data_IF_936416400445
#
_entry.id   IF_936416400445
#
_cell.length_a   1.000
_cell.length_b   1.000
_cell.length_c   1.000
_cell.angle_alpha   90.00
_cell.angle_beta   90.00
_cell.angle_gamma   90.00
#
_symmetry.space_group_name_H-M   'P 1'
#
loop_
_entity.id
_entity.type
_entity.pdbx_description
1 polymer ?
#
# COMPACT_ATOMS: atom_id res chain seq x y z
N UNK A 1 3.72 4.89 18.00
CA UNK A 1 3.86 4.21 17.23
C UNK A 1 3.03 3.78 16.25
N UNK A 2 3.22 4.31 14.94
CA UNK A 2 1.93 4.17 13.96
C UNK A 2 2.07 3.52 13.36
N UNK A 3 1.11 2.87 12.73
CA UNK A 3 0.95 1.14 12.05
C UNK A 3 0.28 1.59 10.59
N UNK A 4 0.94 1.44 9.43
CA UNK A 4 0.72 1.20 8.33
C UNK A 4 0.35 -0.24 7.79
N UNK A 5 -0.90 -0.25 8.23
CA UNK A 5 -1.37 -1.80 7.56
C UNK A 5 -1.62 -1.70 6.21
N UNK A 6 -0.99 -1.63 5.21
CA UNK A 6 -1.03 -1.28 4.15
C UNK A 6 -0.72 -2.53 3.10
N UNK A 7 -2.11 -2.57 2.00
CA UNK A 7 -1.78 -3.69 1.49
C UNK A 7 -0.39 -3.69 0.44
N UNK A 8 0.57 -4.29 -0.14
CA UNK A 8 1.60 -4.04 -0.88
C UNK A 8 1.91 -5.43 -1.67
N UNK A 9 1.68 -5.13 -2.67
CA UNK A 9 1.77 -6.25 -4.16
C UNK A 9 3.29 -6.00 -4.36
N UNK A 10 3.79 -5.24 -4.39
CA UNK A 10 5.46 -4.84 -4.94
C UNK A 10 6.78 -5.07 -4.43
N UNK A 11 7.84 -5.08 -4.51
CA UNK A 11 9.03 -5.30 -3.58
C UNK A 11 9.25 -4.82 -2.34
N UNK A 12 8.60 -3.87 -2.08
CA UNK A 12 8.08 -3.13 -0.90
C UNK A 12 9.16 -3.72 0.41
N UNK A 13 8.82 -5.15 0.62
CA UNK A 13 9.36 -5.84 2.00
C UNK A 13 11.20 -5.76 1.46
N UNK A 14 11.54 -6.23 0.41
CA UNK A 14 12.35 -6.17 -0.46
C UNK A 14 13.26 -5.05 -0.61
N UNK A 15 12.81 -3.62 -0.52
CA UNK A 15 12.89 -2.54 -0.20
C UNK A 15 13.33 -2.39 1.00
N UNK A 16 12.39 -2.49 2.01
CA UNK A 16 12.85 -2.25 3.44
C UNK A 16 13.82 -3.18 3.66
N UNK A 17 13.91 -4.08 3.82
CA UNK A 17 14.62 -5.41 3.81
C UNK A 17 16.55 -4.36 3.49
N UNK A 18 16.37 -4.39 2.39
CA UNK A 18 17.69 -3.03 2.01
C UNK A 18 17.91 -1.94 2.53
N UNK A 19 17.07 -1.06 2.73
CA UNK A 19 16.89 -0.11 3.76
C UNK A 19 17.38 -0.43 5.26
N UNK A 20 17.56 -1.69 5.86
CA UNK A 20 17.30 -1.76 7.76
C UNK A 20 16.45 -2.18 8.33
N UNK A 21 15.37 -1.29 7.74
CA UNK A 21 13.98 -1.17 8.40
C UNK A 21 12.99 -1.89 8.99
N UNK A 22 12.76 -2.31 10.63
CA UNK A 22 12.12 -3.57 10.98
C UNK A 22 10.80 -3.74 10.50
N UNK A 23 9.75 -4.09 9.98
CA UNK A 23 8.73 -4.42 9.93
C UNK A 23 7.62 -5.89 9.96
N UNK A 24 6.46 -5.71 10.08
CA UNK A 24 5.68 -7.05 10.20
C UNK A 24 5.39 -7.29 8.90
N UNK A 25 5.12 -8.14 8.21
CA UNK A 25 4.02 -8.59 7.15
C UNK A 25 3.56 -10.30 7.26
N UNK A 26 2.61 -9.75 7.26
CA UNK A 26 1.70 -11.42 6.67
C UNK A 26 1.45 -11.54 5.29
N UNK A 27 0.87 -12.83 4.92
CA UNK A 27 0.00 -13.16 3.48
C UNK A 27 -1.48 -12.73 4.00
N UNK A 28 -1.77 -12.28 3.21
CA UNK A 28 -3.28 -11.64 3.35
C UNK A 28 -4.30 -13.13 2.63
N UNK A 29 -5.31 -13.90 3.38
CA UNK A 29 -6.35 -14.80 2.99
C UNK A 29 -6.93 -14.30 1.62
N UNK A 30 -7.33 -14.73 0.43
CA UNK A 30 -8.29 -14.42 -0.29
C UNK A 30 -9.88 -12.96 -0.04
N UNK A 31 -9.86 -13.46 1.11
CA UNK A 31 -11.20 -12.69 1.91
C UNK A 31 -10.60 -11.93 1.98
N UNK A 32 -9.50 -11.92 2.70
CA UNK A 32 -8.88 -9.70 3.34
C UNK A 32 -8.59 -9.76 2.31
N UNK A 33 -7.40 -10.13 1.08
CA UNK A 33 -7.33 -9.22 -0.37
C UNK A 33 -7.96 -8.60 -0.57
N UNK A 34 -9.75 -8.93 -1.03
CA UNK A 34 -10.13 -7.81 -1.67
C UNK A 34 -10.47 -6.44 -0.74
N UNK A 35 -10.85 -7.23 0.53
CA UNK A 35 -11.17 -5.76 1.46
C UNK A 35 -9.83 -5.26 1.82
N UNK A 36 -8.66 -5.42 1.96
CA UNK A 36 -7.79 -4.43 1.69
C UNK A 36 -7.20 -3.97 0.39
N UNK A 37 -7.09 -4.69 -0.52
CA UNK A 37 -7.46 -4.08 -2.23
C UNK A 37 -8.59 -2.67 -2.02
N UNK A 38 -9.59 -2.98 -1.74
CA UNK A 38 -10.44 -1.78 -1.43
C UNK A 38 -10.43 -0.72 -1.06
N UNK A 39 -9.49 -0.68 0.41
CA UNK A 39 -9.14 -0.16 1.38
C UNK A 39 -8.07 0.84 0.67
N UNK A 40 -6.86 0.44 -0.15
CA UNK A 40 -5.83 0.42 -1.01
C UNK A 40 -6.46 1.27 -1.62
N UNK A 41 -6.88 1.45 -2.91
CA UNK A 41 -8.21 2.03 -3.63
C UNK A 41 -8.49 3.29 -3.39
N UNK A 42 -8.84 3.31 -2.06
CA UNK A 42 -9.55 4.37 -1.43
C UNK A 42 -8.70 5.40 -0.92
N UNK A 43 -7.56 4.93 -0.42
CA UNK A 43 -6.51 5.86 0.22
C UNK A 43 -5.76 6.25 -1.00
N UNK A 44 -5.30 5.69 -2.48
CA UNK A 44 -4.54 6.20 -3.50
C UNK A 44 -5.75 6.94 -4.01
N UNK A 45 -6.82 6.66 -4.33
CA UNK A 45 -7.72 8.11 -4.76
C UNK A 45 -8.22 9.18 -4.65
N UNK A 46 -8.00 8.98 -2.53
CA UNK A 46 -7.63 10.72 -2.20
C UNK A 46 -6.78 10.89 -2.47
N UNK A 47 -5.12 10.58 -1.98
CA UNK A 47 -4.75 10.99 -2.38
C UNK A 47 -3.81 11.68 -3.62
N UNK A 48 -4.51 11.28 -5.07
CA UNK A 48 -4.92 11.55 -6.07
C UNK A 48 -5.63 13.10 -6.43
N UNK A 49 -6.79 12.54 -5.36
CA UNK A 49 -7.70 13.93 -5.41
C UNK A 49 -7.81 15.33 -4.69
N UNK A 50 -6.46 15.38 -3.47
CA UNK A 50 -5.74 15.90 -3.11
C UNK A 50 -4.71 16.75 -3.80
N UNK A 51 -3.78 15.69 -4.13
CA UNK A 51 -2.32 15.98 -4.64
C UNK A 51 -2.38 16.48 -5.99
N UNK A 52 -3.36 15.62 -6.91
CA UNK A 52 -3.19 15.78 -8.29
C UNK A 52 -2.38 15.34 -9.02
N UNK A 53 -0.94 14.12 -8.53
CA UNK A 53 -0.03 14.37 -9.93
C UNK A 53 -0.30 13.21 -10.61
N UNK A 54 0.80 13.24 -11.58
CA UNK A 54 0.41 11.99 -12.01
C UNK A 54 1.12 10.49 -11.52
N UNK A 55 2.01 10.56 -10.86
CA UNK A 55 2.39 9.50 -9.95
C UNK A 55 1.39 8.97 -8.70
N UNK A 56 0.46 9.90 -8.19
CA UNK A 56 -0.90 9.44 -7.70
C UNK A 56 -1.41 9.00 -8.32
N UNK A 57 -1.92 9.73 -9.66
CA UNK A 57 -2.62 8.83 -10.70
C UNK A 57 -2.43 7.38 -11.53
N UNK A 58 -1.30 7.25 -11.19
CA UNK A 58 -0.28 6.14 -11.75
C UNK A 58 -0.87 4.99 -10.31
N UNK A 59 -0.49 5.25 -9.25
CA UNK A 59 -1.15 4.38 -8.11
C UNK A 59 -2.53 4.00 -7.94
N UNK A 60 -3.43 4.44 -9.07
CA UNK A 60 -4.61 4.19 -9.27
C UNK A 60 -5.33 3.41 -10.06
N UNK A 61 -4.43 3.78 -10.97
CA UNK A 61 -4.50 2.63 -12.57
C UNK A 61 -3.61 1.80 -12.89
#
# INVERSE_FOLDING_TARGET
MEKYNKLVRDKIPNILDAQGISYEKRVATSEEYKAELIKKLEEETKEFSEVGSPEELADVI
#
